data_IF_050324369944
#
_entry.id   IF_050324369944
#
_cell.length_a   1.000
_cell.length_b   1.000
_cell.length_c   1.000
_cell.angle_alpha   90.00
_cell.angle_beta   90.00
_cell.angle_gamma   90.00
#
_symmetry.space_group_name_H-M   'P 1'
#
loop_
_entity.id
_entity.type
_entity.pdbx_description
1 polymer ?
#
# COMPACT_ATOMS: atom_id res chain seq x y z
N UNK A 1 10.43 -5.63 35.90
CA UNK A 1 10.10 -4.49 34.86
C UNK A 1 10.45 -3.03 35.70
N UNK A 2 11.92 -3.21 35.34
CA UNK A 2 12.38 -1.79 35.86
C UNK A 2 11.73 -0.28 35.00
N UNK A 3 11.57 0.79 35.91
CA UNK A 3 11.18 1.92 34.64
C UNK A 3 11.64 2.52 33.52
N UNK A 4 13.33 1.68 33.82
CA UNK A 4 14.20 2.38 32.27
C UNK A 4 13.89 1.16 31.18
N UNK A 5 13.37 0.16 31.83
CA UNK A 5 12.96 -0.81 30.55
C UNK A 5 11.57 -0.48 29.99
N UNK A 6 10.38 -0.15 30.71
CA UNK A 6 9.19 0.64 30.67
C UNK A 6 9.25 2.09 29.68
N UNK A 7 10.26 2.57 29.85
CA UNK A 7 10.18 4.02 29.04
C UNK A 7 10.58 3.47 27.71
N UNK A 8 12.16 2.23 27.35
CA UNK A 8 12.40 2.23 26.45
C UNK A 8 11.41 1.14 25.31
N UNK A 9 10.31 0.67 25.93
CA UNK A 9 9.40 0.37 25.57
C UNK A 9 8.27 0.62 24.54
N UNK A 10 8.05 1.78 25.39
CA UNK A 10 7.69 3.00 25.15
C UNK A 10 7.66 3.73 24.12
N UNK A 11 9.29 4.21 24.31
CA UNK A 11 9.92 4.83 22.65
C UNK A 11 9.29 4.00 21.54
N UNK A 12 10.03 2.86 21.77
CA UNK A 12 10.67 1.95 20.63
C UNK A 12 8.96 1.82 20.13
N UNK A 13 7.87 1.44 20.88
CA UNK A 13 6.62 0.83 20.45
C UNK A 13 5.82 2.15 19.63
N UNK A 14 6.44 3.56 20.19
CA UNK A 14 5.61 4.60 19.82
C UNK A 14 6.45 5.25 18.31
N UNK A 15 7.88 5.21 18.26
CA UNK A 15 8.54 4.97 17.13
C UNK A 15 8.08 4.10 15.65
N UNK A 16 8.03 2.57 16.21
CA UNK A 16 7.28 2.15 15.03
C UNK A 16 5.97 2.73 14.92
N UNK A 17 5.29 2.81 15.74
CA UNK A 17 3.60 3.32 15.01
C UNK A 17 3.83 4.55 14.68
N UNK A 18 4.83 5.63 14.77
CA UNK A 18 4.83 6.43 13.86
C UNK A 18 5.37 6.27 12.34
N UNK A 19 6.48 5.49 12.43
CA UNK A 19 6.70 4.74 11.19
C UNK A 19 6.18 4.24 10.19
N UNK A 20 5.27 3.33 10.97
CA UNK A 20 4.11 2.51 10.19
C UNK A 20 3.24 3.31 9.54
N UNK A 21 2.53 4.12 10.37
CA UNK A 21 1.44 5.31 10.09
C UNK A 21 1.91 6.22 9.17
N UNK A 22 2.76 7.13 9.35
CA UNK A 22 3.29 7.75 8.08
C UNK A 22 3.91 7.31 6.69
N UNK A 23 4.12 6.01 7.22
CA UNK A 23 4.61 5.11 5.65
C UNK A 23 3.31 4.76 4.93
N UNK A 24 2.49 4.35 5.80
CA UNK A 24 1.08 3.71 5.28
C UNK A 24 0.57 5.20 4.40
N UNK A 25 -0.05 5.71 5.31
CA UNK A 25 -0.65 6.98 4.26
C UNK A 25 0.83 7.94 3.07
N UNK A 26 1.52 7.64 2.63
CA UNK A 26 2.92 8.21 2.06
C UNK A 26 2.41 7.05 0.69
N UNK A 27 2.48 5.35 1.27
CA UNK A 27 2.53 4.84 0.20
C UNK A 27 1.26 4.85 -0.76
N UNK A 28 -0.34 5.12 0.45
CA UNK A 28 -1.20 4.90 -0.58
C UNK A 28 -1.46 6.38 -1.23
N UNK A 29 -0.77 7.56 -0.95
CA UNK A 29 -0.68 8.47 -1.19
C UNK A 29 0.00 8.91 -2.80
N UNK A 30 1.77 8.31 -2.47
CA UNK A 30 1.80 8.28 -3.91
C UNK A 30 2.26 7.22 -4.81
N UNK A 31 1.13 5.66 -4.27
CA UNK A 31 0.71 4.87 -5.29
C UNK A 31 -0.56 5.84 -6.12
N UNK A 32 -1.13 6.88 -5.28
CA UNK A 32 -2.06 7.63 -5.80
C UNK A 32 -3.86 7.29 -5.86
N UNK A 33 -3.95 6.35 -4.86
CA UNK A 33 -5.17 5.38 -4.21
C UNK A 33 -6.21 6.61 -3.59
N UNK A 34 -5.27 7.55 -2.56
CA UNK A 34 -6.07 8.65 -1.95
C UNK A 34 -6.42 9.59 -2.90
N UNK A 35 -5.37 9.62 -4.41
CA UNK A 35 -5.99 10.73 -5.17
C UNK A 35 -6.91 10.30 -5.92
N UNK A 36 -7.15 9.09 -6.72
CA UNK A 36 -8.20 8.40 -7.36
C UNK A 36 -9.78 8.51 -5.97
N UNK A 37 -9.44 8.12 -4.97
CA UNK A 37 -10.64 8.46 -4.23
C UNK A 37 -11.05 10.15 -3.97
N UNK A 38 -10.20 10.83 -3.58
CA UNK A 38 -10.26 12.29 -4.16
C UNK A 38 -10.94 12.67 -5.43
N UNK A 39 -10.21 11.87 -6.33
CA UNK A 39 -11.19 12.43 -7.79
C UNK A 39 -12.47 11.82 -8.09
N UNK A 40 -12.67 10.66 -7.53
CA UNK A 40 -14.00 9.95 -7.95
C UNK A 40 -15.20 10.94 -7.11
N UNK A 41 -14.85 11.11 -5.94
CA UNK A 41 -15.66 11.82 -5.35
C UNK A 41 -16.07 13.11 -5.41
N UNK A 42 -14.80 13.26 -6.24
CA UNK A 42 -14.95 14.89 -6.43
C UNK A 42 -14.89 15.90 -5.30
N UNK A 43 -13.78 15.40 -4.25
CA UNK A 43 -13.22 15.98 -2.99
C UNK A 43 -12.42 16.72 -2.70
N UNK A 44 -11.64 17.05 -3.58
CA UNK A 44 -10.11 17.35 -3.73
C UNK A 44 -9.90 18.13 -2.36
N UNK A 45 -10.60 19.14 -1.67
CA UNK A 45 -10.19 19.73 -0.39
C UNK A 45 -10.00 19.06 0.76
N UNK A 46 -10.86 17.64 0.88
CA UNK A 46 -10.34 17.17 1.77
C UNK A 46 -9.36 15.98 2.09
N UNK A 47 -8.41 16.40 1.72
CA UNK A 47 -7.16 15.20 1.76
C UNK A 47 -6.92 14.77 2.90
N UNK A 48 -6.77 15.51 4.05
CA UNK A 48 -6.79 15.27 5.18
C UNK A 48 -7.38 14.48 5.93
N UNK A 49 -8.75 14.65 5.49
CA UNK A 49 -9.54 13.60 6.18
C UNK A 49 -9.51 12.03 5.29
N UNK A 50 -9.04 12.51 4.17
CA UNK A 50 -9.06 10.48 3.94
C UNK A 50 -7.55 9.89 4.23
N UNK A 51 -6.23 11.02 4.54
CA UNK A 51 -4.97 11.00 5.36
C UNK A 51 -5.84 10.29 6.56
N UNK A 52 -5.94 11.32 7.31
CA UNK A 52 -7.01 10.45 8.92
C UNK A 52 -7.65 9.37 8.89
N UNK A 53 -8.48 8.73 7.78
CA UNK A 53 -9.47 7.94 7.50
C UNK A 53 -8.78 6.79 7.78
N UNK A 54 -7.25 6.69 6.67
CA UNK A 54 -6.27 5.69 6.35
C UNK A 54 -5.45 5.40 8.00
N UNK A 55 -5.22 6.20 8.63
CA UNK A 55 -4.59 6.17 9.95
C UNK A 55 -5.45 5.04 11.04
N UNK A 56 -6.87 5.93 11.32
CA UNK A 56 -7.83 5.43 12.12
C UNK A 56 -7.95 4.04 11.53
N UNK A 57 -8.05 3.95 10.09
CA UNK A 57 -8.08 2.54 9.70
C UNK A 57 -7.09 1.46 10.25
N UNK A 58 -5.81 1.72 10.07
CA UNK A 58 -4.52 1.00 10.95
C UNK A 58 -4.72 0.78 12.15
N UNK A 59 -4.83 2.09 12.77
CA UNK A 59 -4.47 2.11 14.14
C UNK A 59 -6.16 0.81 14.39
N UNK A 60 -7.56 1.38 13.88
CA UNK A 60 -8.22 0.11 14.56
C UNK A 60 -8.26 -1.28 14.03
N UNK A 61 -7.65 -1.30 12.81
CA UNK A 61 -7.18 -2.72 12.79
C UNK A 61 -5.85 -3.44 13.43
N UNK A 62 -5.63 -2.80 13.88
CA UNK A 62 -4.18 -3.11 14.68
C UNK A 62 -4.94 -3.76 16.08
N UNK A 63 -5.50 -2.70 16.37
CA UNK A 63 -6.08 -3.05 18.01
C UNK A 63 -7.06 -4.01 17.66
N UNK A 64 -7.62 -4.23 16.66
CA UNK A 64 -8.60 -5.57 16.86
C UNK A 64 -7.90 -6.47 16.22
N UNK A 65 -6.51 -6.64 15.71
CA UNK A 65 -5.83 -8.11 15.31
C UNK A 65 -4.91 -8.57 16.80
N UNK A 66 -4.63 -7.26 17.40
CA UNK A 66 -3.75 -7.64 19.03
C UNK A 66 -4.90 -8.43 19.93
N UNK A 67 -6.23 -7.39 20.12
CA UNK A 67 -6.90 -7.64 21.14
C UNK A 67 -7.46 -9.10 20.66
N UNK A 68 -7.35 -10.15 19.63
CA UNK A 68 -7.83 -10.87 19.39
C UNK A 68 -9.59 -10.99 19.25
N UNK A 69 -10.51 -9.97 19.01
CA UNK A 69 -11.52 -9.72 19.07
C UNK A 69 -12.35 -10.32 17.86
N UNK A 70 -12.61 -11.72 18.58
CA UNK A 70 -13.66 -12.63 17.37
C UNK A 70 -14.82 -12.49 17.40
N UNK A 71 -15.74 -11.45 16.31
CA UNK A 71 -16.87 -11.12 16.51
C UNK A 71 -17.53 -12.35 15.41
N UNK A 72 -18.79 -12.77 16.13
CA UNK A 72 -19.46 -13.83 15.37
C UNK A 72 -20.25 -13.16 14.55
N UNK A 73 -19.89 -11.91 13.39
CA UNK A 73 -21.10 -11.37 12.17
C UNK A 73 -21.63 -12.19 11.47
N UNK A 74 -22.77 -11.66 11.52
CA UNK A 74 -23.49 -12.70 10.25
C UNK A 74 -23.00 -12.84 8.63
N UNK A 75 -23.43 -13.52 7.92
CA UNK A 75 -22.53 -13.88 6.41
C UNK A 75 -23.09 -12.55 5.74
N UNK A 76 -23.77 -11.72 5.92
CA UNK A 76 -24.33 -10.26 5.39
C UNK A 76 -23.02 -9.33 5.15
N UNK A 77 -22.33 -9.61 6.55
CA UNK A 77 -21.33 -8.18 7.18
C UNK A 77 -19.87 -8.37 6.29
N UNK A 78 -20.11 -10.05 6.22
CA UNK A 78 -18.62 -10.42 4.95
C UNK A 78 -18.86 -10.26 3.72
N UNK A 79 -19.89 -9.95 2.74
CA UNK A 79 -20.19 -9.79 1.63
C UNK A 79 -19.49 -8.35 1.76
N UNK A 80 -20.00 -7.09 2.58
CA UNK A 80 -19.58 -5.76 2.71
C UNK A 80 -18.27 -5.70 2.77
N UNK A 81 -17.52 -6.73 3.40
CA UNK A 81 -15.93 -6.61 3.92
C UNK A 81 -15.14 -6.97 2.37
N UNK A 82 -15.86 -7.61 1.55
CA UNK A 82 -15.27 -8.47 0.01
C UNK A 82 -15.50 -7.29 -0.66
N UNK A 83 -17.01 -6.67 -0.70
CA UNK A 83 -16.77 -5.73 -1.56
C UNK A 83 -15.85 -4.30 -1.11
N UNK A 84 -15.47 -3.98 -0.18
CA UNK A 84 -15.00 -2.89 0.18
C UNK A 84 -13.61 -3.49 -0.39
N UNK A 85 -12.68 -4.77 0.36
CA UNK A 85 -11.44 -5.30 -0.30
C UNK A 85 -11.10 -5.40 -2.10
N UNK A 86 -12.21 -5.93 -2.51
CA UNK A 86 -12.27 -5.89 -3.52
C UNK A 86 -12.41 -4.03 -4.44
N UNK A 87 -12.46 -3.49 -3.71
CA UNK A 87 -12.62 -1.69 -4.30
C UNK A 87 -10.94 -1.30 -3.78
N UNK A 88 -11.25 -2.09 -2.56
CA UNK A 88 -9.41 -1.55 -2.54
C UNK A 88 -8.36 -2.12 -3.37
N UNK A 89 -8.25 -3.57 -3.71
CA UNK A 89 -7.45 -3.93 -4.62
C UNK A 89 -7.30 -3.25 -6.22
N UNK A 90 -8.81 -3.36 -5.95
CA UNK A 90 -9.26 -3.12 -7.72
C UNK A 90 -8.48 -1.32 -7.77
N UNK A 91 -8.64 -0.80 -6.95
CA UNK A 91 -7.97 1.07 -6.96
C UNK A 91 -6.84 0.58 -6.89
N UNK A 92 -5.95 -0.39 -6.07
CA UNK A 92 -4.01 -0.46 -5.90
C UNK A 92 -4.02 -0.73 -7.45
N UNK A 93 -4.59 -1.37 -7.83
CA UNK A 93 -4.39 -2.22 -9.60
C UNK A 93 -4.24 -1.42 -10.45
N UNK A 94 -5.28 -0.62 -10.53
CA UNK A 94 -5.43 0.49 -11.39
C UNK A 94 -4.49 1.81 -11.25
N UNK A 95 -4.05 2.08 -10.07
CA UNK A 95 -3.04 2.93 -9.09
C UNK A 95 -1.69 2.67 -10.32
N UNK A 96 -1.30 1.53 -9.81
CA UNK A 96 -0.35 0.65 -10.17
C UNK A 96 0.29 0.73 -11.51
N UNK A 97 -0.73 0.63 -12.74
CA UNK A 97 -1.09 0.97 -14.00
C UNK A 97 -0.95 2.09 -14.32
N UNK A 98 -1.60 3.25 -13.78
CA UNK A 98 -0.86 4.51 -14.22
C UNK A 98 0.34 5.12 -13.70
N UNK A 99 0.69 4.88 -12.69
CA UNK A 99 2.50 4.59 -11.98
C UNK A 99 3.09 4.21 -13.37
N UNK A 100 2.92 2.91 -13.73
CA UNK A 100 3.77 1.99 -14.84
C UNK A 100 3.42 3.21 -16.16
N UNK A 101 2.03 3.14 -16.60
CA UNK A 101 1.99 4.36 -17.97
C UNK A 101 2.71 5.59 -18.06
N UNK A 102 2.97 5.84 -16.73
CA UNK A 102 3.54 7.40 -16.69
C UNK A 102 5.11 7.07 -16.74
N UNK A 103 5.82 5.99 -16.44
CA UNK A 103 7.32 5.76 -16.64
C UNK A 103 7.81 5.86 -18.14
N UNK A 104 6.61 5.18 -19.50
CA UNK A 104 7.18 5.76 -20.82
C UNK A 104 6.48 7.32 -21.13
N UNK A 105 5.69 7.41 -20.46
CA UNK A 105 5.33 8.93 -21.12
C UNK A 105 6.48 9.71 -20.54
N UNK A 106 6.98 9.84 -19.24
CA UNK A 106 8.00 10.33 -18.74
C UNK A 106 9.56 10.25 -19.32
N UNK A 107 10.05 8.87 -20.12
CA UNK A 107 10.73 8.97 -20.99
C UNK A 107 10.56 9.84 -22.22
N UNK A 108 9.39 9.69 -22.85
CA UNK A 108 9.49 10.00 -23.95
C UNK A 108 9.02 11.66 -24.29
N UNK A 109 8.64 12.11 -23.25
CA UNK A 109 8.98 13.56 -22.45
C UNK A 109 10.21 14.09 -22.95
N UNK A 110 11.11 13.48 -22.09
CA UNK A 110 12.51 13.72 -21.61
C UNK A 110 13.81 13.54 -23.21
N UNK A 111 12.70 13.16 -24.65
CA UNK A 111 13.13 12.85 -25.46
C UNK A 111 13.62 11.79 -26.10
N UNK A 112 13.75 11.11 -25.22
CA UNK A 112 14.46 9.23 -24.72
C UNK A 112 13.13 8.06 -25.63
N UNK A 113 12.97 8.61 -26.69
CA UNK A 113 12.40 8.15 -27.21
C UNK A 113 12.68 6.58 -27.97
N UNK A 114 13.76 6.67 -28.26
CA UNK A 114 15.13 5.52 -28.66
C UNK A 114 15.57 5.21 -27.74
N UNK A 115 15.32 5.15 -26.52
CA UNK A 115 15.49 4.35 -25.00
C UNK A 115 14.44 4.08 -24.22
N UNK A 116 13.17 4.00 -24.86
CA UNK A 116 11.74 3.63 -24.50
C UNK A 116 11.96 1.83 -24.66
N UNK A 117 12.66 1.39 -25.79
CA UNK A 117 13.18 0.11 -25.85
C UNK A 117 13.80 -0.58 -24.45
N UNK A 118 14.85 0.65 -24.24
CA UNK A 118 15.36 -0.03 -23.31
C UNK A 118 14.91 -0.10 -21.49
N UNK A 119 13.74 0.78 -21.67
CA UNK A 119 12.70 0.83 -20.12
C UNK A 119 12.41 -0.07 -20.13
N UNK A 120 11.44 -0.88 -21.17
CA UNK A 120 10.51 -2.16 -21.02
C UNK A 120 11.67 -3.35 -21.30
N UNK A 121 12.42 -3.27 -21.94
CA UNK A 121 13.65 -3.89 -21.74
C UNK A 121 14.02 -4.64 -20.51
N UNK A 122 14.37 -3.93 -19.61
CA UNK A 122 14.44 -3.45 -18.30
C UNK A 122 13.43 -3.89 -17.38
N UNK A 123 12.06 -3.47 -17.93
CA UNK A 123 11.49 -3.99 -16.92
C UNK A 123 10.82 -5.53 -17.10
N UNK A 124 10.84 -6.15 -18.29
CA UNK A 124 10.97 -7.41 -18.47
C UNK A 124 12.20 -7.98 -18.01
N UNK A 125 13.07 -7.53 -17.93
CA UNK A 125 14.46 -8.40 -17.50
C UNK A 125 13.91 -8.47 -15.99
N UNK A 126 13.90 -7.23 -15.19
CA UNK A 126 13.17 -7.40 -13.89
C UNK A 126 11.59 -8.31 -13.54
N UNK A 127 11.05 -8.52 -14.74
CA UNK A 127 10.15 -9.78 -13.92
C UNK A 127 10.89 -11.20 -14.20
N UNK A 128 11.41 -11.44 -15.45
CA UNK A 128 12.03 -12.34 -15.70
C UNK A 128 12.98 -12.94 -14.17
N UNK A 129 13.96 -11.80 -14.26
CA UNK A 129 14.79 -11.67 -13.12
C UNK A 129 14.01 -12.03 -11.30
N UNK A 130 13.18 -11.52 -11.38
CA UNK A 130 12.25 -11.25 -9.92
C UNK A 130 11.34 -13.06 -10.06
N UNK A 131 11.13 -13.32 -11.07
CA UNK A 131 11.01 -14.81 -11.19
C UNK A 131 11.37 -16.14 -11.51
N UNK A 132 12.67 -15.95 -11.46
CA UNK A 132 13.75 -16.84 -11.66
C UNK A 132 14.42 -16.82 -10.16
N UNK A 133 14.62 -15.64 -9.38
CA UNK A 133 14.84 -15.77 -7.69
C UNK A 133 13.34 -16.16 -7.21
N UNK A 134 12.37 -15.84 -7.57
CA UNK A 134 10.86 -16.43 -6.88
C UNK A 134 10.90 -18.00 -6.79
N UNK A 135 11.46 -18.61 -8.09
CA UNK A 135 11.31 -20.15 -8.36
C UNK A 135 13.12 -20.61 -7.89
N UNK A 136 13.88 -20.02 -7.79
CA UNK A 136 15.28 -20.38 -7.63
C UNK A 136 15.62 -20.48 -6.10
N UNK A 137 15.43 -19.49 -5.35
CA UNK A 137 15.83 -18.94 -4.06
C UNK A 137 14.58 -18.92 -3.08
N UNK A 138 13.48 -18.73 -3.24
CA UNK A 138 12.19 -18.19 -2.47
C UNK A 138 11.44 -19.49 -2.48
N UNK A 139 11.23 -20.40 -3.38
CA UNK A 139 10.99 -21.62 -3.83
C UNK A 139 11.84 -22.79 -3.38
N UNK A 140 13.20 -23.35 -2.60
CA UNK A 140 13.78 -23.95 -2.61
C UNK A 140 13.42 -25.55 -2.27
N UNK A 141 12.26 -25.95 -1.47
CA UNK A 141 11.44 -26.39 -0.42
C UNK A 141 9.80 -26.91 -0.17
N UNK A 142 9.41 -27.39 -1.36
CA UNK A 142 8.48 -28.71 -0.49
C UNK A 142 9.05 -29.62 -0.24
#
# INVERSE_FOLDING_TARGET
>A
MTLLEGAILILTGFSEGLVLGAGTVAFLTFLGVIQRLMKMTRTYRYVHAYQWAVVLGSVSWTLFAQLDLHFALPNVTTIMFGLFSGMFVGMLAAALTEVLNVLPLLAKRLGMVDRVMWLLSAIILGKVVASLLFWLIISPHS
#
